data_IF_259312098963
#
_entry.id   IF_259312098963
#
_cell.length_a   1.000
_cell.length_b   1.000
_cell.length_c   1.000
_cell.angle_alpha   90.00
_cell.angle_beta   90.00
_cell.angle_gamma   90.00
#
_symmetry.space_group_name_H-M   'P 1'
#
loop_
_entity.id
_entity.type
_entity.pdbx_description
1 polymer ?
#
# COMPACT_ATOMS: atom_id res chain seq x y z
N UNK A 1 -0.56 -0.05 -22.71
CA UNK A 1 -1.17 -0.95 -21.39
C UNK A 1 -2.41 0.26 -20.32
N UNK A 2 -3.26 -0.38 -19.92
CA UNK A 2 -3.99 0.53 -18.81
C UNK A 2 -3.35 0.69 -17.42
N UNK A 3 -3.50 2.08 -17.40
CA UNK A 3 -3.07 2.62 -16.17
C UNK A 3 -3.62 1.81 -14.85
N UNK A 4 -2.55 1.32 -13.99
CA UNK A 4 -2.60 0.00 -12.41
C UNK A 4 -2.02 0.45 -11.48
N UNK A 5 -3.01 0.48 -10.33
CA UNK A 5 -2.39 0.72 -9.09
C UNK A 5 -2.70 -0.56 -8.17
N UNK A 6 -1.61 -0.39 -7.61
CA UNK A 6 -1.28 -1.70 -6.44
C UNK A 6 -1.05 -1.15 -5.17
N UNK A 7 -1.56 -1.78 -4.01
CA UNK A 7 -0.92 -1.89 -2.80
C UNK A 7 0.28 -2.75 -2.71
N UNK A 8 1.43 -2.25 -2.15
CA UNK A 8 2.42 -3.24 -2.01
C UNK A 8 3.37 -2.92 -0.76
N UNK A 9 3.87 -3.70 0.13
CA UNK A 9 4.38 -3.71 1.16
C UNK A 9 6.22 -4.35 1.04
N UNK A 10 7.10 -3.06 1.37
CA UNK A 10 8.09 -3.40 1.46
C UNK A 10 8.69 -4.86 2.20
N UNK A 11 9.64 -5.42 1.81
CA UNK A 11 9.98 -6.96 2.45
C UNK A 11 11.72 -7.14 2.76
N UNK A 12 12.29 -6.31 2.52
CA UNK A 12 13.93 -6.19 2.68
C UNK A 12 14.42 -6.52 1.38
N UNK A 13 13.84 -8.04 0.30
CA UNK A 13 14.21 -8.49 -0.67
C UNK A 13 12.99 -8.47 -2.07
N UNK A 14 12.24 -7.14 -1.86
CA UNK A 14 11.82 -6.67 -2.41
C UNK A 14 10.23 -6.61 -2.11
N UNK A 15 9.24 -5.94 -3.00
CA UNK A 15 7.75 -6.02 -2.79
C UNK A 15 6.51 -6.70 -2.97
N UNK A 16 6.34 -7.14 -1.83
CA UNK A 16 4.54 -7.80 -1.53
C UNK A 16 3.87 -7.39 -1.84
N UNK A 17 3.43 -7.46 -2.93
CA UNK A 17 1.50 -7.03 -3.40
C UNK A 17 0.74 -7.25 -2.72
N UNK A 18 -0.16 -6.90 -1.99
CA UNK A 18 -1.51 -7.30 -0.97
C UNK A 18 -2.66 -7.44 -1.85
N UNK A 19 -3.45 -8.18 -1.71
CA UNK A 19 -4.13 -8.50 -2.48
C UNK A 19 -5.01 -9.54 -1.61
N UNK A 20 -6.21 -10.26 -2.89
CA UNK A 20 -6.89 -11.43 -2.28
C UNK A 20 -6.44 -12.88 -2.64
N UNK A 21 -5.64 -12.65 -3.37
CA UNK A 21 -4.35 -13.97 -3.48
C UNK A 21 -3.87 -14.17 -3.11
N UNK A 22 -2.97 -13.96 -2.06
CA UNK A 22 -1.99 -14.73 -1.45
C UNK A 22 -2.33 -15.50 -0.78
N UNK A 23 -0.76 -16.38 -1.35
CA UNK A 23 -0.80 -17.95 -0.30
C UNK A 23 -0.18 -17.55 1.10
N UNK A 24 -0.50 -18.66 1.86
CA UNK A 24 -0.43 -18.75 3.59
C UNK A 24 0.85 -18.06 3.75
N UNK A 25 2.45 -18.83 2.75
CA UNK A 25 3.42 -18.37 2.68
C UNK A 25 3.45 -16.62 2.46
N UNK A 26 3.10 -16.32 1.97
CA UNK A 26 3.17 -14.71 1.40
C UNK A 26 2.18 -13.72 2.87
N UNK A 27 1.00 -14.71 3.00
CA UNK A 27 0.40 -13.74 4.30
C UNK A 27 1.85 -14.57 5.61
N UNK A 28 2.11 -15.50 5.94
CA UNK A 28 3.12 -15.20 6.64
C UNK A 28 4.24 -14.67 6.71
N UNK A 29 4.67 -14.01 5.91
CA UNK A 29 5.75 -13.05 5.50
C UNK A 29 5.37 -11.88 5.63
N UNK A 30 4.13 -11.14 5.41
CA UNK A 30 3.32 -9.67 5.78
C UNK A 30 2.97 -10.21 7.10
N UNK A 31 2.46 -11.64 7.44
CA UNK A 31 2.41 -11.20 9.50
C UNK A 31 4.12 -10.84 10.31
N UNK A 32 5.00 -11.49 9.43
CA UNK A 32 6.48 -11.32 10.11
C UNK A 32 7.33 -9.97 9.98
N UNK A 33 6.38 -9.24 8.63
CA UNK A 33 6.79 -7.28 8.73
C UNK A 33 6.15 -7.20 9.65
N UNK A 34 5.06 -7.42 9.67
CA UNK A 34 4.05 -6.69 10.85
C UNK A 34 4.77 -7.08 12.59
N UNK A 35 5.04 -7.83 12.44
CA UNK A 35 5.69 -8.11 13.98
C UNK A 35 7.10 -7.37 13.88
N UNK A 36 7.72 -7.81 12.65
CA UNK A 36 9.46 -7.06 12.70
C UNK A 36 10.27 -8.27 12.69
N UNK A 37 9.84 -9.35 13.01
CA UNK A 37 10.62 -10.69 12.55
C UNK A 37 9.54 -12.20 12.55
N UNK A 38 10.33 -12.91 11.98
CA UNK A 38 9.33 -14.29 11.98
C UNK A 38 9.56 -15.32 13.42
N UNK A 39 8.12 -15.40 13.55
CA UNK A 39 7.93 -16.27 14.30
C UNK A 39 6.86 -16.76 14.48
N UNK A 40 6.08 -17.85 15.59
CA UNK A 40 5.38 -18.86 14.98
C UNK A 40 4.28 -18.24 14.62
N UNK A 41 2.86 -18.64 14.27
CA UNK A 41 1.68 -18.04 13.68
C UNK A 41 0.57 -17.18 14.33
N UNK A 42 0.90 -18.52 15.81
CA UNK A 42 0.15 -18.29 17.28
C UNK A 42 0.70 -16.58 17.55
N UNK A 43 1.76 -17.16 18.39
CA UNK A 43 2.89 -15.64 18.52
C UNK A 43 2.69 -14.26 17.89
N UNK A 44 2.85 -14.38 16.55
CA UNK A 44 3.11 -13.25 15.83
C UNK A 44 1.16 -12.39 15.50
N UNK A 45 0.65 -13.15 15.70
CA UNK A 45 -1.58 -12.95 16.24
C UNK A 45 -1.50 -12.33 17.42
N UNK A 46 -1.00 -12.96 18.84
CA UNK A 46 -0.69 -12.27 19.73
C UNK A 46 -0.16 -10.98 19.83
N UNK A 47 0.85 -10.67 19.22
CA UNK A 47 1.79 -9.47 18.97
C UNK A 47 0.87 -8.70 18.29
N UNK A 48 1.02 -9.11 16.97
CA UNK A 48 -0.03 -8.16 16.05
C UNK A 48 -1.24 -7.43 16.82
N UNK A 49 -2.00 -8.20 17.50
CA UNK A 49 -3.31 -7.84 18.26
C UNK A 49 -3.24 -7.40 19.77
N UNK A 50 -1.99 -7.59 20.01
CA UNK A 50 -1.27 -6.68 21.92
C UNK A 50 -0.52 -5.05 21.14
N UNK A 51 -0.63 -4.82 19.49
CA UNK A 51 -0.24 -3.46 19.51
C UNK A 51 -0.93 -2.60 18.69
N UNK A 52 0.29 -1.42 17.89
CA UNK A 52 -1.10 -0.71 16.90
C UNK A 52 0.03 -0.06 16.22
N UNK A 53 1.16 -0.90 15.60
CA UNK A 53 2.03 -0.87 14.52
C UNK A 53 1.91 -1.33 13.28
N UNK A 54 2.38 -0.38 12.02
CA UNK A 54 1.55 -1.19 10.56
C UNK A 54 2.68 -1.49 9.81
N UNK A 55 2.48 -1.85 8.76
CA UNK A 55 3.97 -2.25 8.01
C UNK A 55 4.05 -0.64 6.66
N UNK A 56 5.53 -1.21 6.12
CA UNK A 56 6.04 -0.39 5.55
C UNK A 56 5.37 -0.43 3.99
N UNK A 57 4.85 0.50 3.68
CA UNK A 57 3.91 0.18 2.25
C UNK A 57 3.66 1.30 1.41
N UNK A 58 3.06 0.92 0.45
CA UNK A 58 2.39 2.37 -0.02
C UNK A 58 1.68 2.06 -1.67
N UNK A 59 1.53 3.05 -2.58
CA UNK A 59 0.63 2.59 -3.83
C UNK A 59 1.72 2.59 -5.13
N UNK A 60 1.78 1.49 -5.16
CA UNK A 60 2.84 1.54 -6.56
C UNK A 60 1.60 1.65 -7.68
N UNK A 61 2.20 2.05 -8.92
CA UNK A 61 1.68 2.48 -10.15
C UNK A 61 2.20 1.95 -11.49
N UNK A 62 1.65 1.73 -12.12
CA UNK A 62 1.90 1.02 -13.80
C UNK A 62 1.90 1.47 -14.86
N UNK A 63 1.98 2.35 -16.21
CA UNK A 63 1.03 2.44 -16.91
C UNK A 63 2.32 2.52 -18.16
N UNK A 64 2.05 1.70 -19.36
CA UNK A 64 2.48 1.58 -20.42
C UNK A 64 3.97 1.56 -20.73
N UNK A 65 4.54 0.33 -19.80
CA UNK A 65 6.05 0.37 -19.23
C UNK A 65 6.53 1.62 -18.45
N UNK A 66 5.61 2.39 -17.97
CA UNK A 66 6.02 3.48 -17.20
C UNK A 66 5.83 2.46 -15.30
N UNK A 67 6.52 2.61 -14.25
CA UNK A 67 6.18 2.43 -12.76
C UNK A 67 7.13 3.23 -11.77
N UNK A 68 5.98 3.44 -10.98
CA UNK A 68 6.28 4.19 -9.90
C UNK A 68 6.25 2.98 -8.68
N UNK A 69 7.04 3.25 -7.79
CA UNK A 69 7.48 2.58 -6.22
C UNK A 69 7.12 3.61 -5.41
N UNK A 70 6.50 2.96 -3.99
CA UNK A 70 6.47 3.98 -2.96
C UNK A 70 7.99 4.40 -2.69
N UNK A 71 8.05 6.02 -2.22
CA UNK A 71 8.87 6.31 -1.37
C UNK A 71 8.88 5.67 -0.07
N UNK A 72 10.14 5.77 0.53
CA UNK A 72 10.16 5.29 2.10
C UNK A 72 9.35 5.90 3.23
N UNK A 73 9.64 5.81 4.41
CA UNK A 73 8.40 6.11 5.32
C UNK A 73 6.87 6.42 5.20
N UNK A 74 6.81 5.42 4.25
CA UNK A 74 4.99 5.27 4.34
C UNK A 74 4.38 3.90 4.86
N UNK A 75 3.64 4.08 5.86
CA UNK A 75 3.08 3.15 5.90
C UNK A 75 1.54 2.58 5.37
N UNK A 76 1.23 1.65 5.59
CA UNK A 76 0.33 0.83 4.39
C UNK A 76 -1.15 1.80 4.39
N UNK A 77 -1.42 2.17 6.04
CA UNK A 77 -2.86 2.85 5.93
C UNK A 77 -2.25 4.65 5.10
N UNK A 78 -1.43 5.59 4.41
CA UNK A 78 -1.16 6.49 3.81
C UNK A 78 -1.74 5.83 2.01
N UNK A 79 -2.19 4.79 1.90
CA UNK A 79 -3.18 4.82 0.87
C UNK A 79 -3.76 5.86 0.82
N UNK A 80 -4.24 5.92 1.92
CA UNK A 80 -5.77 6.84 2.57
C UNK A 80 -5.58 8.44 1.90
N UNK A 81 -4.26 8.61 1.59
CA UNK A 81 -4.02 10.63 1.31
C UNK A 81 -4.76 10.18 -0.55
N UNK A 82 -4.91 9.57 -0.78
CA UNK A 82 -5.26 9.18 -2.62
C UNK A 82 -6.86 10.09 -2.59
N UNK A 83 -7.17 9.50 -1.57
CA UNK A 83 -8.33 9.75 -1.43
C UNK A 83 -8.51 11.94 -1.42
N UNK A 84 -9.64 12.62 -2.37
CA UNK A 84 -9.30 13.97 -2.94
C UNK A 84 -8.87 14.64 -3.28
N UNK A 85 -7.43 13.58 -4.19
CA UNK A 85 -6.81 14.29 -4.89
C UNK A 85 -7.31 15.12 -6.08
N UNK A 86 -8.26 14.16 -7.00
CA UNK A 86 -9.17 15.07 -7.31
C UNK A 86 -9.85 16.51 -7.42
N UNK A 87 -9.96 16.94 -6.01
CA UNK A 87 -10.64 17.91 -5.64
C UNK A 87 -9.31 18.74 -4.54
N UNK A 88 -7.93 18.02 -5.27
CA UNK A 88 -6.96 19.35 -5.03
C UNK A 88 -5.93 19.14 -3.89
N UNK A 89 -6.28 18.02 -3.02
CA UNK A 89 -5.43 17.33 -2.36
C UNK A 89 -3.94 16.72 -2.66
N UNK A 90 -3.16 16.23 -2.45
CA UNK A 90 -1.88 15.71 -2.85
C UNK A 90 -2.31 14.01 -2.07
N UNK A 91 -2.04 13.12 -2.98
CA UNK A 91 -1.05 12.07 -2.25
C UNK A 91 0.01 12.01 -1.27
N UNK A 92 0.37 11.02 -0.71
CA UNK A 92 1.80 10.94 0.05
C UNK A 92 1.87 9.74 -1.27
N UNK A 93 3.14 9.73 -1.75
CA UNK A 93 4.34 9.22 -1.83
C UNK A 93 5.53 8.77 -1.10
N UNK A 94 5.52 8.74 -0.09
CA UNK A 94 6.84 8.96 0.42
C UNK A 94 8.47 9.70 0.41
N UNK A 95 8.87 9.81 1.03
CA UNK A 95 10.21 10.96 1.08
C UNK A 95 11.26 9.84 0.16
N UNK A 96 12.09 11.13 -0.60
CA UNK A 96 13.58 10.70 -1.34
C UNK A 96 13.49 9.77 -2.30
N UNK A 97 11.77 10.03 -3.08
CA UNK A 97 10.93 9.08 -3.77
C UNK A 97 10.41 9.84 -5.02
N UNK A 98 8.99 9.21 -5.32
CA UNK A 98 8.73 10.01 -6.69
C UNK A 98 8.18 11.72 -6.75
N UNK A 99 8.66 11.75 -7.43
CA UNK A 99 8.43 13.44 -7.48
C UNK A 99 6.36 13.98 -8.06
N UNK A 100 5.81 14.70 -7.50
CA UNK A 100 4.44 14.93 -7.98
C UNK A 100 4.56 16.53 -8.91
N UNK A 101 3.87 16.67 -10.13
CA UNK A 101 3.56 17.22 -10.65
C UNK A 101 1.64 17.69 -11.09
N UNK A 102 1.07 18.78 -10.80
CA UNK A 102 -0.07 18.65 -11.32
C UNK A 102 -0.40 19.63 -12.26
N UNK A 103 -1.13 19.37 -13.05
CA UNK A 103 -2.18 20.58 -13.75
C UNK A 103 -3.86 20.81 -13.54
N UNK A 104 -4.72 21.14 -14.61
CA UNK A 104 -5.77 21.25 -14.55
C UNK A 104 -6.68 19.56 -14.89
N UNK A 105 -6.02 19.06 -15.33
CA UNK A 105 -6.97 17.73 -15.83
C UNK A 105 -5.96 16.26 -15.11
N UNK A 106 -4.89 16.54 -14.91
CA UNK A 106 -4.29 15.11 -13.81
C UNK A 106 -3.30 15.44 -13.03
N UNK A 107 -2.55 14.48 -12.36
CA UNK A 107 -1.42 14.40 -11.62
C UNK A 107 0.00 13.95 -12.17
N UNK A 108 0.50 14.29 -12.54
CA UNK A 108 1.98 13.49 -13.04
C UNK A 108 2.85 13.19 -12.01
N UNK A 109 3.33 11.92 -11.63
CA UNK A 109 4.23 11.76 -10.89
C UNK A 109 5.47 10.48 -11.33
N UNK A 110 6.56 11.43 -11.42
CA UNK A 110 7.87 10.70 -12.00
C UNK A 110 8.41 9.69 -11.06
N UNK A 111 9.20 8.87 -11.50
CA UNK A 111 9.74 7.97 -10.32
C UNK A 111 10.46 8.06 -9.53
N UNK A 112 11.79 8.81 -10.24
CA UNK A 112 12.38 9.92 -9.11
C UNK A 112 12.61 10.88 -9.12
N UNK A 113 12.46 11.85 -8.23
CA UNK A 113 12.52 13.27 -8.24
C UNK A 113 12.23 14.03 -6.92
N UNK A 114 12.11 13.49 -5.92
CA UNK A 114 12.04 14.36 -4.51
C UNK A 114 13.79 13.61 -4.27
N UNK A 115 14.72 14.69 -4.09
CA UNK A 115 16.19 14.62 -3.39
C UNK A 115 15.86 15.93 -2.24
N UNK A 116 15.71 15.26 -0.76
CA UNK A 116 15.60 16.68 -0.27
C UNK A 116 17.04 17.37 0.44
N UNK A 117 17.79 17.11 -0.08
CA UNK A 117 18.72 17.76 -0.10
C UNK A 117 18.77 18.89 -1.24
N UNK A 118 18.36 18.55 -2.51
CA UNK A 118 18.09 19.31 -3.48
C UNK A 118 17.39 20.45 -4.22
N UNK A 119 17.67 21.76 -4.48
CA UNK A 119 17.23 22.75 -5.07
C UNK A 119 15.84 22.40 -6.00
N UNK A 120 16.58 21.53 -7.15
CA UNK A 120 15.37 21.34 -8.37
C UNK A 120 15.15 19.99 -8.40
N UNK A 121 13.53 19.62 -8.38
CA UNK A 121 13.42 17.97 -8.43
C UNK A 121 13.89 17.73 -9.53
N UNK A 122 14.23 16.01 -9.67
CA UNK A 122 14.71 15.48 -10.31
C UNK A 122 13.64 15.00 -11.22
N UNK A 123 13.45 14.56 -12.57
CA UNK A 123 12.56 14.12 -13.24
C UNK A 123 13.28 12.80 -14.04
N UNK A 124 13.25 11.66 -13.55
CA UNK A 124 14.30 10.59 -13.43
C UNK A 124 12.99 9.74 -13.89
N UNK A 125 13.34 8.78 -15.45
CA UNK A 125 12.63 7.73 -16.06
C UNK A 125 11.55 8.43 -16.51
N UNK A 126 10.48 7.61 -17.33
CA UNK A 126 8.59 7.64 -17.32
C UNK A 126 8.02 8.09 -16.38
N UNK A 127 7.18 8.84 -16.77
CA UNK A 127 6.38 9.33 -15.61
C UNK A 127 4.95 8.75 -15.69
N UNK A 128 4.58 8.32 -14.68
CA UNK A 128 3.39 8.20 -14.93
C UNK A 128 2.40 8.96 -14.74
N UNK A 129 1.35 9.37 -15.45
CA UNK A 129 -0.06 10.29 -15.76
C UNK A 129 -1.01 9.97 -15.40
N UNK A 130 -2.02 10.71 -14.08
CA UNK A 130 -3.37 10.05 -13.66
C UNK A 130 -4.70 11.15 -14.32
N UNK A 131 -4.95 10.99 -14.58
CA UNK A 131 -6.17 11.97 -15.06
C UNK A 131 -7.35 12.05 -13.90
N UNK A 132 -7.49 13.43 -13.27
CA UNK A 132 -8.59 13.05 -12.35
C UNK A 132 -9.85 12.37 -12.50
N UNK A 133 -9.67 11.96 -13.78
CA UNK A 133 -11.54 11.25 -13.92
C UNK A 133 -11.33 9.91 -13.50
N UNK A 134 -9.98 9.69 -13.15
CA UNK A 134 -9.56 8.14 -13.24
C UNK A 134 -9.36 7.64 -11.78
N UNK A 135 -9.07 8.79 -10.53
CA UNK A 135 -8.84 8.81 -9.63
C UNK A 135 -9.96 7.75 -8.75
N UNK A 136 -11.23 8.21 -8.97
CA UNK A 136 -12.23 7.34 -8.35
C UNK A 136 -12.41 5.83 -8.43
N UNK A 137 -12.37 5.44 -9.52
CA UNK A 137 -11.58 3.86 -9.90
C UNK A 137 -10.44 3.57 -9.29
N UNK A 138 -9.71 4.08 -9.76
CA UNK A 138 -7.98 3.76 -9.01
C UNK A 138 -8.07 3.20 -7.37
N UNK A 139 -8.58 4.00 -6.82
CA UNK A 139 -9.19 3.90 -5.44
C UNK A 139 -10.14 2.95 -5.02
N UNK A 140 -11.05 2.65 -5.73
CA UNK A 140 -12.04 1.43 -5.56
C UNK A 140 -11.33 0.34 -6.10
N UNK A 141 -10.41 0.55 -7.01
CA UNK A 141 -9.53 -0.90 -7.15
C UNK A 141 -8.50 -1.23 -6.33
N UNK A 142 -8.08 -0.30 -5.30
CA UNK A 142 -6.89 -0.23 -4.07
C UNK A 142 -7.65 -0.88 -3.57
N UNK A 143 -8.57 -0.25 -2.54
CA UNK A 143 -9.89 -0.56 -1.71
C UNK A 143 -10.37 -2.25 -2.34
N UNK A 144 -10.65 -3.08 -3.42
CA UNK A 144 -10.85 -4.15 -3.31
C UNK A 144 -9.91 -5.05 -3.08
N UNK A 145 -8.69 -5.11 -3.81
CA UNK A 145 -7.43 -5.38 -3.31
C UNK A 145 -7.09 -5.49 -1.66
N UNK A 146 -7.58 -4.92 -1.20
CA UNK A 146 -7.39 -4.93 0.44
C UNK A 146 -8.32 -5.43 1.00
N UNK A 147 -9.68 -5.22 0.67
CA UNK A 147 -10.43 -6.16 1.47
C UNK A 147 -10.37 -7.08 1.16
N UNK A 148 -9.89 -7.67 -0.11
CA UNK A 148 -9.05 -9.10 -0.47
C UNK A 148 -8.03 -9.14 0.48
N UNK A 149 -7.22 -8.86 0.78
CA UNK A 149 -6.22 -9.08 1.97
C UNK A 149 -6.69 -9.78 3.00
N UNK A 150 -7.85 -8.99 3.53
CA UNK A 150 -8.18 -9.28 4.88
C UNK A 150 -9.17 -11.02 4.58
N UNK A 151 -9.40 -10.85 3.56
CA UNK A 151 -9.73 -12.42 3.24
C UNK A 151 -8.69 -13.29 3.31
N UNK A 152 -7.80 -12.92 3.00
CA UNK A 152 -6.44 -13.77 2.86
C UNK A 152 -6.10 -13.95 3.98
N UNK A 153 -6.14 -13.07 4.93
CA UNK A 153 -5.58 -13.07 6.31
C UNK A 153 -6.43 -14.04 7.06
N UNK A 154 -7.61 -13.99 6.86
CA UNK A 154 -8.69 -14.71 7.60
C UNK A 154 -8.41 -16.31 6.98
N UNK A 155 -8.07 -16.62 5.55
CA UNK A 155 -7.98 -18.11 5.55
C UNK A 155 -6.82 -18.62 6.05
N UNK A 156 -5.64 -17.91 6.66
CA UNK A 156 -4.53 -18.23 7.08
C UNK A 156 -4.60 -18.32 8.07
N UNK A 157 -5.26 -17.56 9.61
CA UNK A 157 -6.06 -17.77 10.79
C UNK A 157 -6.65 -18.19 10.72
N UNK A 158 -7.48 -19.06 9.79
CA UNK A 158 -8.62 -19.76 10.18
C UNK A 158 -7.67 -20.81 10.69
N UNK A 159 -6.66 -21.45 10.03
CA UNK A 159 -5.69 -22.56 9.75
C UNK A 159 -4.84 -22.81 11.18
N UNK A 160 -4.19 -21.81 11.73
CA UNK A 160 -3.36 -21.68 12.41
C UNK A 160 -3.37 -20.94 13.78
N UNK A 161 -4.94 -20.19 13.89
CA UNK A 161 -5.64 -19.72 15.17
C UNK A 161 -6.25 -19.41 15.21
N UNK A 162 -7.56 -20.27 14.81
CA UNK A 162 -8.87 -19.94 14.81
C UNK A 162 -9.58 -18.96 15.75
N UNK A 163 -9.20 -19.33 17.11
CA UNK A 163 -9.60 -18.32 18.24
C UNK A 163 -9.75 -17.35 18.05
N UNK A 164 -8.32 -16.54 16.96
CA UNK A 164 -8.13 -15.28 16.94
C UNK A 164 -8.38 -14.60 15.37
N UNK A 165 -8.96 -15.86 14.41
CA UNK A 165 -8.95 -15.20 12.84
C UNK A 165 -9.84 -13.87 12.49
N UNK A 166 -10.63 -13.52 13.46
CA UNK A 166 -11.70 -12.48 13.42
C UNK A 166 -11.06 -11.55 14.28
N UNK A 167 -10.98 -11.61 15.13
CA UNK A 167 -9.41 -10.43 15.63
C UNK A 167 -8.46 -9.51 15.01
N UNK A 168 -8.06 -10.97 14.30
CA UNK A 168 -6.76 -10.09 13.54
C UNK A 168 -7.11 -9.40 11.88
N UNK A 169 -7.94 -9.85 12.01
CA UNK A 169 -9.14 -9.25 10.37
C UNK A 169 -9.45 -7.79 10.60
N UNK A 170 -10.32 -8.10 11.80
CA UNK A 170 -10.93 -6.54 12.76
C UNK A 170 -9.38 -5.49 12.88
N UNK A 171 -8.38 -5.88 13.11
CA UNK A 171 -7.56 -5.14 13.65
C UNK A 171 -6.91 -4.83 12.40
N UNK A 172 -6.80 -5.51 11.47
CA UNK A 172 -5.88 -5.10 10.11
C UNK A 172 -6.92 -4.24 9.46
N UNK A 173 -8.29 -4.63 9.10
CA UNK A 173 -8.67 -2.94 9.04
C UNK A 173 -9.00 -1.80 9.58
N UNK A 174 -8.88 -2.07 10.56
CA UNK A 174 -8.50 -0.82 11.37
C UNK A 174 -7.38 0.14 11.15
N UNK A 175 -6.20 -0.81 11.33
CA UNK A 175 -4.49 -0.22 11.05
C UNK A 175 -4.34 -0.13 9.79
N UNK A 176 -4.62 -0.36 9.37
CA UNK A 176 -4.45 -0.07 7.49
C UNK A 176 -5.58 0.43 7.23
N UNK A 177 -6.33 0.99 7.84
CA UNK A 177 -7.55 1.98 7.67
C UNK A 177 -8.47 1.27 6.12
N UNK A 178 -8.86 0.01 6.24
CA UNK A 178 -9.40 -0.54 4.66
C UNK A 178 -11.16 -0.44 4.65
N UNK A 179 -11.51 -0.42 5.42
CA UNK A 179 -13.41 -0.48 4.71
C UNK A 179 -13.97 1.04 4.96
N UNK A 180 -13.21 2.17 5.34
CA UNK A 180 -13.87 3.84 5.40
C UNK A 180 -13.97 4.13 4.14
N UNK A 181 -14.79 5.19 3.97
CA UNK A 181 -15.18 5.77 2.32
C UNK A 181 -13.70 5.91 1.58
N UNK A 182 -14.48 5.76 0.63
CA UNK A 182 -13.02 6.13 -0.83
C UNK A 182 -13.62 7.30 -2.01
#
# INVERSE_FOLDING_TARGET
MALRAEIVAEDGAGWLRLCGELSDEQVSRLVALWVGEAVPPRESVERVLGGDRSVFGGVRLTDSGARVDPGCCLLLEDWRSWVGVENGGWPDVGHDGPWLERDAEALTIWPRGAEDWRSDPVREGPPVRILYSQLPELRRSLQTDLRGLLDSLRRWADTNCPDSAGALVAHADHIFAITGPV
#
